data_IF_182851552760
#
_entry.id   IF_182851552760
#
_cell.length_a   1.000
_cell.length_b   1.000
_cell.length_c   1.000
_cell.angle_alpha   90.00
_cell.angle_beta   90.00
_cell.angle_gamma   90.00
#
_symmetry.space_group_name_H-M   'P 1'
#
loop_
_entity.id
_entity.type
_entity.pdbx_description
1 polymer ?
#
# COMPACT_ATOMS: atom_id res chain seq x y z
N UNK A 1 -4.57 -22.17 -16.52
CA UNK A 1 -5.98 -23.08 -16.73
C UNK A 1 -5.89 -23.15 -18.49
N UNK A 2 -6.39 -22.01 -19.08
CA UNK A 2 -6.99 -21.73 -20.11
C UNK A 2 -6.18 -22.48 -21.46
N UNK A 3 -5.04 -21.74 -20.99
CA UNK A 3 -3.94 -22.07 -22.09
C UNK A 3 -2.91 -23.80 -21.96
N UNK A 4 -2.97 -23.32 -20.58
CA UNK A 4 -2.72 -25.12 -20.51
C UNK A 4 -3.76 -26.61 -20.58
N UNK A 5 -5.22 -26.01 -21.05
CA UNK A 5 -5.93 -27.16 -21.23
C UNK A 5 -5.69 -27.45 -23.10
N UNK A 6 -5.24 -26.43 -23.60
CA UNK A 6 -5.18 -25.92 -25.11
C UNK A 6 -4.07 -26.52 -25.38
N UNK A 7 -2.96 -26.43 -24.56
CA UNK A 7 -1.67 -27.19 -25.19
C UNK A 7 -1.79 -28.80 -24.80
N UNK A 8 -2.53 -29.58 -23.76
CA UNK A 8 -3.22 -30.65 -23.52
C UNK A 8 -3.93 -31.21 -24.18
N UNK A 9 -4.58 -31.06 -24.85
CA UNK A 9 -5.60 -31.11 -26.27
C UNK A 9 -4.48 -31.37 -27.31
N UNK A 10 -3.73 -30.32 -27.54
CA UNK A 10 -2.66 -31.09 -29.09
C UNK A 10 -1.60 -32.24 -28.49
N UNK A 11 -1.26 -32.29 -26.97
CA UNK A 11 -0.63 -33.14 -26.84
C UNK A 11 -1.16 -34.62 -26.76
N UNK A 12 -2.76 -35.31 -27.04
CA UNK A 12 -3.11 -35.94 -26.39
C UNK A 12 -4.09 -36.32 -27.86
N UNK A 13 -4.17 -35.26 -29.09
CA UNK A 13 -3.98 -35.57 -30.26
C UNK A 13 -2.68 -36.22 -30.97
N UNK A 14 -1.66 -36.02 -30.35
CA UNK A 14 -0.25 -36.46 -30.72
C UNK A 14 -0.33 -37.88 -30.56
N UNK A 15 -0.53 -38.36 -29.01
CA UNK A 15 0.26 -39.26 -28.33
C UNK A 15 -0.55 -40.28 -27.77
N UNK A 16 -2.24 -40.16 -27.33
CA UNK A 16 -3.41 -40.31 -27.04
C UNK A 16 -3.30 -41.39 -25.25
N UNK A 17 -2.51 -40.64 -24.85
CA UNK A 17 -1.44 -41.23 -23.91
C UNK A 17 -2.91 -41.23 -22.56
N UNK A 18 -3.81 -42.09 -22.04
CA UNK A 18 -4.30 -42.18 -20.58
C UNK A 18 -3.76 -41.07 -19.42
N UNK A 19 -2.47 -40.76 -19.07
CA UNK A 19 -1.95 -39.78 -18.47
C UNK A 19 -2.36 -38.07 -18.83
N UNK A 20 -2.75 -38.00 -19.85
CA UNK A 20 -3.46 -36.73 -20.31
C UNK A 20 -5.00 -36.35 -20.51
N UNK A 21 -5.64 -37.78 -20.11
CA UNK A 21 -6.92 -37.89 -19.84
C UNK A 21 -7.12 -37.38 -18.85
N UNK A 22 -6.16 -38.35 -17.56
CA UNK A 22 -6.75 -37.37 -16.19
C UNK A 22 -6.19 -36.03 -16.40
N UNK A 23 -4.61 -35.71 -16.29
CA UNK A 23 -4.42 -34.18 -16.75
C UNK A 23 -5.79 -33.32 -17.44
N UNK A 24 -6.45 -33.40 -18.32
CA UNK A 24 -7.64 -33.02 -18.96
C UNK A 24 -8.74 -32.65 -18.25
N UNK A 25 -9.02 -33.67 -17.18
CA UNK A 25 -9.71 -34.10 -16.34
C UNK A 25 -9.77 -32.68 -15.24
N UNK A 26 -8.68 -32.89 -14.82
CA UNK A 26 -7.88 -32.05 -13.93
C UNK A 26 -7.73 -30.26 -14.12
N UNK A 27 -7.57 -30.16 -15.06
CA UNK A 27 -7.84 -28.70 -15.87
C UNK A 27 -9.19 -28.37 -16.05
N UNK A 28 -9.56 -29.26 -16.61
CA UNK A 28 -11.35 -28.80 -16.72
C UNK A 28 -12.04 -28.39 -16.01
N UNK A 29 -11.84 -29.43 -14.39
CA UNK A 29 -12.22 -29.12 -12.87
C UNK A 29 -11.70 -27.76 -12.33
N UNK A 30 -10.50 -27.26 -12.28
CA UNK A 30 -9.71 -26.30 -12.31
C UNK A 30 -11.04 -25.03 -12.91
N UNK A 31 -10.95 -24.90 -13.80
CA UNK A 31 -11.55 -24.31 -15.04
C UNK A 31 -13.47 -24.03 -14.78
N UNK A 32 -13.78 -25.28 -14.00
CA UNK A 32 -15.27 -25.00 -13.85
C UNK A 32 -16.28 -25.63 -14.68
N UNK A 33 -15.44 -26.17 -15.49
CA UNK A 33 -16.10 -26.94 -16.37
C UNK A 33 -16.15 -28.75 -16.39
N UNK A 34 -17.22 -28.31 -14.67
CA UNK A 34 -17.24 -29.92 -14.33
C UNK A 34 -17.77 -30.70 -15.18
N UNK A 35 -18.99 -30.52 -16.40
CA UNK A 35 -18.93 -31.87 -17.00
C UNK A 35 -17.84 -32.11 -18.37
N UNK A 36 -17.37 -31.19 -18.48
CA UNK A 36 -15.98 -31.59 -18.92
C UNK A 36 -15.11 -32.62 -18.08
N UNK A 37 -14.89 -31.96 -17.17
CA UNK A 37 -13.68 -32.94 -16.27
C UNK A 37 -13.96 -34.17 -16.04
N UNK A 38 -15.71 -34.20 -15.72
CA UNK A 38 -16.48 -35.41 -15.43
C UNK A 38 -15.98 -36.73 -17.00
N UNK A 39 -16.41 -36.37 -17.85
CA UNK A 39 -15.75 -37.07 -19.19
C UNK A 39 -14.79 -37.18 -19.57
N UNK A 40 -13.97 -36.55 -18.99
CA UNK A 40 -12.08 -36.93 -18.92
C UNK A 40 -11.92 -37.86 -18.16
N UNK A 41 -12.39 -37.93 -16.73
CA UNK A 41 -12.39 -38.67 -15.81
C UNK A 41 -12.78 -40.11 -15.91
N UNK A 42 -14.17 -40.30 -16.85
CA UNK A 42 -14.23 -41.40 -17.50
C UNK A 42 -13.79 -41.84 -18.00
N UNK A 43 -13.46 -41.35 -19.02
CA UNK A 43 -12.33 -41.77 -20.73
C UNK A 43 -11.03 -42.88 -19.64
N UNK A 44 -10.57 -41.90 -18.88
CA UNK A 44 -9.44 -42.03 -17.98
C UNK A 44 -9.51 -43.69 -17.40
N UNK A 45 -10.97 -43.86 -16.78
CA UNK A 45 -11.64 -45.14 -16.17
C UNK A 45 -11.74 -46.18 -16.71
N UNK A 46 -11.90 -45.62 -18.47
CA UNK A 46 -12.00 -46.66 -19.73
C UNK A 46 -10.74 -47.11 -20.08
N UNK A 47 -9.37 -46.88 -19.48
CA UNK A 47 -8.31 -46.95 -20.29
C UNK A 47 -7.87 -47.89 -18.87
N UNK A 48 -8.55 -48.27 -18.45
CA UNK A 48 -7.98 -49.71 -17.44
C UNK A 48 -7.15 -49.28 -15.59
N UNK A 49 -7.27 -47.99 -15.52
CA UNK A 49 -5.69 -47.80 -14.62
C UNK A 49 -5.87 -48.43 -13.35
N UNK A 50 -4.66 -48.04 -12.79
CA UNK A 50 -4.38 -48.91 -11.52
C UNK A 50 -5.67 -48.62 -10.55
N UNK A 51 -5.51 -49.42 -9.58
CA UNK A 51 -6.81 -48.99 -8.35
C UNK A 51 -6.80 -47.59 -7.72
N UNK A 52 -5.33 -47.45 -7.53
CA UNK A 52 -5.05 -46.02 -6.77
C UNK A 52 -5.81 -44.87 -7.62
N UNK A 53 -5.37 -45.36 -9.06
CA UNK A 53 -5.24 -43.96 -9.79
C UNK A 53 -7.37 -43.47 -10.32
N UNK A 54 -7.71 -45.14 -10.56
CA UNK A 54 -8.92 -45.20 -10.39
C UNK A 54 -9.78 -44.66 -9.24
N UNK A 55 -9.45 -44.75 -8.00
CA UNK A 55 -10.06 -44.53 -6.62
C UNK A 55 -9.88 -42.78 -6.71
N UNK A 56 -8.83 -42.43 -7.11
CA UNK A 56 -8.90 -40.87 -7.74
C UNK A 56 -9.56 -40.08 -8.89
N UNK A 57 -9.81 -40.64 -9.34
CA UNK A 57 -10.51 -40.41 -10.67
C UNK A 57 -12.01 -40.26 -9.98
N UNK A 58 -12.75 -41.51 -9.44
CA UNK A 58 -13.86 -41.33 -8.82
C UNK A 58 -13.76 -40.40 -8.12
N UNK A 59 -13.18 -40.42 -7.21
CA UNK A 59 -13.11 -38.87 -6.35
C UNK A 59 -13.57 -38.12 -6.93
N UNK A 60 -12.39 -37.65 -7.75
CA UNK A 60 -12.45 -35.90 -8.59
C UNK A 60 -14.08 -35.95 -8.97
N UNK A 61 -14.57 -37.18 -10.09
CA UNK A 61 -15.92 -37.24 -10.42
C UNK A 61 -16.90 -36.72 -8.89
N UNK A 62 -17.21 -37.36 -8.22
CA UNK A 62 -17.78 -37.27 -7.04
C UNK A 62 -17.80 -35.27 -6.97
N UNK A 63 -16.67 -34.97 -6.73
CA UNK A 63 -16.32 -33.81 -6.35
C UNK A 63 -17.21 -32.63 -7.34
N UNK A 64 -16.61 -33.10 -8.84
CA UNK A 64 -17.56 -32.05 -9.61
C UNK A 64 -18.74 -32.34 -10.07
N UNK A 65 -19.38 -33.90 -9.81
CA UNK A 65 -20.78 -34.02 -9.42
C UNK A 65 -21.30 -33.18 -8.30
N UNK A 66 -20.23 -33.05 -6.94
CA UNK A 66 -20.95 -32.44 -6.08
C UNK A 66 -20.78 -30.40 -5.95
N UNK A 67 -20.31 -29.77 -6.59
CA UNK A 67 -20.03 -28.87 -7.35
C UNK A 67 -21.18 -28.31 -8.55
N UNK A 68 -21.75 -29.33 -9.25
CA UNK A 68 -22.52 -28.75 -10.24
C UNK A 68 -24.24 -29.30 -9.58
N UNK A 69 -24.20 -29.93 -8.13
CA UNK A 69 -25.16 -30.02 -7.69
C UNK A 69 -25.45 -29.07 -6.23
N UNK A 70 -24.26 -27.72 -5.80
CA UNK A 70 -24.28 -26.74 -5.02
C UNK A 70 -24.51 -25.87 -5.64
N UNK A 71 -25.34 -25.13 -4.84
CA UNK A 71 -26.45 -23.49 -4.83
C UNK A 71 -24.61 -22.77 -5.12
N UNK A 72 -24.92 -22.05 -6.70
CA UNK A 72 -23.46 -20.84 -6.10
C UNK A 72 -23.37 -20.23 -4.79
N UNK A 73 -22.25 -20.39 -4.04
CA UNK A 73 -21.71 -19.74 -3.10
C UNK A 73 -22.76 -18.23 -3.04
N UNK A 74 -22.45 -17.64 -2.08
CA UNK A 74 -23.25 -16.39 -1.65
C UNK A 74 -22.26 -15.35 -2.03
N UNK A 75 -22.45 -14.58 -3.05
CA UNK A 75 -21.70 -13.55 -3.23
C UNK A 75 -20.57 -13.47 -2.04
N UNK A 76 -19.40 -12.56 -2.28
CA UNK A 76 -18.84 -12.50 -0.98
C UNK A 76 -19.56 -10.56 -0.67
N UNK A 77 -19.52 -10.05 0.67
CA UNK A 77 -20.34 -9.15 1.20
C UNK A 77 -19.09 -8.14 0.63
N UNK A 78 -19.72 -7.33 0.03
CA UNK A 78 -19.30 -6.30 -0.89
C UNK A 78 -17.81 -5.43 0.02
N UNK A 79 -17.33 -5.40 -0.68
CA UNK A 79 -15.60 -4.95 0.20
C UNK A 79 -16.23 -3.31 1.00
N UNK A 80 -16.35 -3.51 2.35
CA UNK A 80 -16.21 -2.81 3.28
C UNK A 80 -15.55 -1.75 3.27
N UNK A 81 -15.40 -0.77 2.34
CA UNK A 81 -14.52 0.71 2.44
C UNK A 81 -14.49 1.79 3.58
N UNK A 82 -13.51 0.43 4.31
CA UNK A 82 -13.24 1.65 5.58
C UNK A 82 -12.86 2.67 4.72
N UNK A 83 -13.26 4.21 5.11
CA UNK A 83 -13.03 5.20 4.72
C UNK A 83 -12.05 5.86 5.32
N UNK A 84 -10.67 5.77 5.37
CA UNK A 84 -9.66 6.53 6.29
C UNK A 84 -10.43 7.77 6.28
N UNK A 85 -10.60 8.15 7.43
CA UNK A 85 -11.32 9.66 7.72
C UNK A 85 -10.10 10.23 8.02
N UNK A 86 -9.03 10.83 7.60
CA UNK A 86 -8.33 11.87 7.97
C UNK A 86 -8.69 12.98 8.64
N UNK A 87 -8.43 13.50 9.69
CA UNK A 87 -8.77 14.32 9.93
C UNK A 87 -8.07 15.39 9.91
N UNK A 88 -8.32 16.78 9.15
CA UNK A 88 -7.53 17.53 8.86
C UNK A 88 -6.46 18.35 9.63
N UNK A 89 -6.92 18.40 10.60
CA UNK A 89 -6.04 18.91 11.79
C UNK A 89 -5.36 17.95 12.89
N UNK A 90 -4.49 17.18 12.32
CA UNK A 90 -3.89 16.57 13.30
C UNK A 90 -3.06 17.48 14.47
N UNK A 91 -3.14 16.76 16.20
CA UNK A 91 -2.47 17.82 17.06
C UNK A 91 -0.84 18.21 16.81
N UNK A 92 -0.60 17.06 16.07
CA UNK A 92 0.83 17.43 15.69
C UNK A 92 0.97 18.55 14.91
N UNK A 93 0.24 18.79 13.40
CA UNK A 93 0.56 20.12 12.99
C UNK A 93 0.64 21.41 13.30
N UNK A 94 -0.41 21.36 13.90
CA UNK A 94 -0.89 22.78 15.07
C UNK A 94 -0.15 23.06 15.74
N UNK A 95 0.43 21.81 16.40
CA UNK A 95 1.82 22.33 17.70
C UNK A 95 2.82 23.00 16.69
N UNK A 96 3.11 22.23 15.14
CA UNK A 96 4.77 22.46 14.87
C UNK A 96 4.42 23.82 14.05
N UNK A 97 3.13 24.67 13.57
CA UNK A 97 2.45 25.77 12.50
C UNK A 97 2.65 27.00 14.14
N UNK A 98 2.06 26.38 15.25
CA UNK A 98 1.92 27.14 16.29
C UNK A 98 3.52 27.94 16.57
N UNK A 99 4.38 26.84 16.83
CA UNK A 99 5.89 27.02 17.48
C UNK A 99 6.81 27.38 16.42
N UNK A 100 6.32 27.08 15.02
CA UNK A 100 7.46 28.04 14.21
C UNK A 100 7.24 29.16 14.13
N UNK A 101 5.99 29.51 13.43
CA UNK A 101 4.91 30.92 14.17
C UNK A 101 5.81 31.42 14.74
N UNK A 102 5.66 31.58 16.26
CA UNK A 102 6.26 32.05 17.28
C UNK A 102 7.69 32.40 17.07
N UNK A 103 8.66 30.97 17.00
CA UNK A 103 9.74 31.55 16.69
C UNK A 103 10.81 32.14 15.58
N UNK A 104 9.75 32.53 14.39
CA UNK A 104 10.07 33.40 13.31
C UNK A 104 9.69 34.61 13.52
N UNK A 105 8.77 35.42 15.19
CA UNK A 105 8.25 36.71 15.08
C UNK A 105 9.30 36.97 16.41
N UNK A 106 9.76 35.97 16.96
CA UNK A 106 10.74 36.31 18.34
C UNK A 106 11.76 36.62 17.46
N UNK A 107 12.57 35.37 16.50
CA UNK A 107 13.70 35.76 15.92
C UNK A 107 13.89 37.37 14.63
N UNK A 108 12.62 37.99 14.76
CA UNK A 108 12.65 38.86 14.07
C UNK A 108 12.54 40.09 14.91
N UNK A 109 12.25 40.25 15.92
CA UNK A 109 11.92 41.20 16.99
C UNK A 109 13.31 41.34 17.53
N UNK A 110 13.97 40.10 17.90
CA UNK A 110 15.55 40.62 17.85
C UNK A 110 16.37 41.68 17.41
N UNK A 111 16.01 40.55 15.62
CA UNK A 111 16.95 41.27 14.68
C UNK A 111 16.86 43.26 14.49
N UNK A 112 15.69 43.03 14.76
CA UNK A 112 14.74 44.72 14.51
C UNK A 112 15.51 45.56 15.94
N UNK A 113 15.32 45.08 16.95
CA UNK A 113 15.92 45.42 18.21
C UNK A 113 17.22 45.71 17.88
N UNK A 114 18.36 44.88 18.03
CA UNK A 114 19.92 45.09 17.35
C UNK A 114 19.93 45.61 16.46
N UNK A 115 19.01 45.74 15.65
CA UNK A 115 19.60 46.99 14.00
C UNK A 115 19.40 48.55 14.82
N UNK A 116 18.02 49.19 16.14
CA UNK A 116 17.91 49.93 16.71
C UNK A 116 19.08 50.28 17.79
N UNK A 117 19.82 49.16 17.75
CA UNK A 117 21.08 49.48 19.18
C UNK A 117 22.33 49.86 18.19
N UNK A 118 22.44 49.40 16.90
CA UNK A 118 24.01 49.86 16.67
C UNK A 118 23.37 51.77 15.80
N UNK A 119 22.80 51.90 15.71
CA UNK A 119 22.82 53.00 15.42
C UNK A 119 23.12 54.30 16.13
N UNK A 120 23.34 54.14 17.48
CA UNK A 120 23.29 55.47 18.37
C UNK A 120 25.03 55.42 18.83
N UNK A 121 25.29 56.39 18.00
CA UNK A 121 26.92 56.77 17.97
C UNK A 121 27.64 57.07 19.11
N UNK A 122 26.88 57.31 19.98
CA UNK A 122 26.86 58.49 21.61
C UNK A 122 27.40 57.60 22.65
N UNK A 123 29.06 57.62 23.34
CA UNK A 123 29.48 57.03 24.36
C UNK A 123 31.17 56.93 24.38
N UNK A 124 31.68 56.27 24.97
CA UNK A 124 33.31 56.11 25.17
C UNK A 124 33.46 54.69 24.20
N UNK A 125 34.88 54.53 23.70
CA UNK A 125 35.85 53.44 23.59
C UNK A 125 34.70 51.89 24.09
N UNK A 126 35.08 51.95 25.37
CA UNK A 126 34.93 50.57 25.75
C UNK A 126 33.20 50.56 26.12
N UNK A 127 32.31 51.11 25.68
CA UNK A 127 30.89 50.95 25.59
C UNK A 127 30.33 50.74 24.14
N UNK A 128 31.46 51.29 23.32
CA UNK A 128 30.95 50.92 21.51
C UNK A 128 31.11 49.39 22.25
N UNK A 129 32.24 48.97 22.18
CA UNK A 129 32.74 47.58 22.08
C UNK A 129 31.59 46.34 22.84
N UNK A 130 31.39 46.88 24.07
CA UNK A 130 30.44 46.35 25.01
C UNK A 130 28.32 45.80 24.05
N UNK A 131 28.65 46.73 23.19
CA UNK A 131 27.50 47.15 22.41
C UNK A 131 27.39 46.16 21.15
N UNK A 132 29.00 46.14 20.71
CA UNK A 132 29.29 45.60 19.36
C UNK A 132 28.84 44.02 19.77
N UNK A 133 29.38 43.78 20.74
CA UNK A 133 29.62 42.26 21.46
C UNK A 133 28.38 41.72 21.67
N UNK A 134 27.10 42.86 22.27
CA UNK A 134 25.63 42.22 22.63
C UNK A 134 25.08 42.34 21.02
N UNK A 135 25.23 42.87 20.07
CA UNK A 135 24.81 43.12 19.52
C UNK A 135 24.73 41.88 18.38
N UNK A 136 25.88 41.37 17.90
CA UNK A 136 26.43 39.69 17.94
C UNK A 136 25.99 38.93 18.11
N UNK A 137 25.60 38.63 19.74
CA UNK A 137 25.00 37.62 20.20
C UNK A 137 23.73 37.68 19.82
N UNK A 138 22.90 39.14 20.46
CA UNK A 138 21.40 39.14 19.85
C UNK A 138 21.12 38.77 18.26
N UNK A 139 21.86 39.34 17.32
CA UNK A 139 21.81 39.17 15.85
C UNK A 139 21.96 37.59 15.64
N UNK A 140 22.92 36.64 16.01
CA UNK A 140 23.11 35.27 16.06
C UNK A 140 21.86 34.60 16.78
N UNK A 141 21.55 34.73 17.98
CA UNK A 141 20.50 33.97 18.05
C UNK A 141 19.03 34.21 17.41
N UNK A 142 19.23 35.65 16.94
CA UNK A 142 17.76 36.25 16.25
C UNK A 142 18.19 35.26 14.70
N UNK A 143 18.69 34.75 14.22
CA UNK A 143 18.95 34.09 12.91
C UNK A 143 18.85 32.76 12.74
N UNK A 144 19.20 32.52 14.20
CA UNK A 144 19.24 30.89 14.95
C UNK A 144 18.03 30.38 14.65
N UNK A 145 17.28 31.34 15.45
CA UNK A 145 15.55 31.16 16.10
C UNK A 145 14.65 31.52 14.66
N UNK A 146 15.11 32.17 13.76
CA UNK A 146 14.55 32.64 12.27
C UNK A 146 14.48 31.37 11.79
N UNK A 147 15.58 30.17 11.04
CA UNK A 147 15.94 29.57 10.43
C UNK A 147 15.33 28.49 11.01
N UNK A 148 15.47 28.17 12.67
CA UNK A 148 14.46 27.08 13.02
C UNK A 148 13.30 27.28 13.00
N UNK A 149 12.68 28.70 13.20
CA UNK A 149 11.15 28.21 12.73
C UNK A 149 10.87 28.25 11.13
N UNK A 150 11.44 28.13 10.26
CA UNK A 150 11.37 28.37 9.11
C UNK A 150 11.41 26.59 8.86
N UNK A 151 12.50 25.95 9.48
CA UNK A 151 12.25 24.98 8.75
C UNK A 151 11.12 23.55 9.28
N UNK A 152 10.72 24.26 10.87
CA UNK A 152 9.18 23.74 11.24
C UNK A 152 8.22 23.72 10.10
N UNK A 153 7.88 25.49 9.69
CA UNK A 153 6.77 25.32 8.80
C UNK A 153 6.97 24.38 7.58
N UNK A 154 8.24 24.61 6.70
CA UNK A 154 8.50 23.90 5.73
C UNK A 154 8.09 22.35 6.02
N UNK A 155 8.56 21.87 7.12
CA UNK A 155 8.43 19.92 7.67
C UNK A 155 6.81 19.92 7.64
N UNK A 156 6.32 20.80 8.21
CA UNK A 156 4.88 21.19 8.15
C UNK A 156 3.75 21.05 7.19
N UNK A 157 4.62 21.64 6.21
CA UNK A 157 3.90 22.16 4.91
C UNK A 157 3.83 21.02 3.46
N UNK A 158 5.54 20.26 4.00
CA UNK A 158 5.56 18.56 3.23
C UNK A 158 5.18 17.38 3.97
N UNK A 159 4.30 17.58 5.42
CA UNK A 159 3.45 16.47 5.95
C UNK A 159 2.37 16.12 5.62
N UNK A 160 1.77 17.55 5.50
CA UNK A 160 0.60 17.88 4.93
C UNK A 160 0.34 17.62 3.51
N UNK A 161 1.00 17.75 2.50
CA UNK A 161 0.95 17.36 1.37
C UNK A 161 1.06 16.05 1.06
N UNK A 162 1.85 15.19 1.68
CA UNK A 162 2.11 14.00 1.38
C UNK A 162 0.58 13.72 1.72
N UNK A 163 0.51 13.99 2.82
CA UNK A 163 -0.80 13.62 3.34
C UNK A 163 -2.49 13.45 2.53
N UNK A 164 -2.41 14.80 2.08
CA UNK A 164 -3.21 14.77 1.26
C UNK A 164 -3.00 14.28 -0.35
N UNK A 165 -2.30 14.18 -0.57
CA UNK A 165 -2.05 13.41 -1.89
C UNK A 165 -1.86 11.85 -1.83
N UNK A 166 -1.31 11.31 -0.32
CA UNK A 166 -1.61 9.79 -0.18
C UNK A 166 -2.61 9.16 -0.22
N UNK A 167 -3.50 8.73 -0.91
CA UNK A 167 -4.91 8.10 -1.20
C UNK A 167 -4.08 6.63 -1.20
N UNK A 168 -4.31 5.82 -0.05
CA UNK A 168 -3.61 4.51 -0.02
C UNK A 168 -5.01 3.53 -0.16
N UNK A 169 -5.27 3.25 -1.40
CA UNK A 169 -6.43 2.38 -1.70
C UNK A 169 -6.17 0.95 -1.26
N UNK A 170 -6.32 0.28 -0.14
CA UNK A 170 -6.24 -0.63 0.55
C UNK A 170 -7.61 -1.65 -0.28
N UNK A 171 -6.98 -2.79 -1.25
CA UNK A 171 -8.09 -3.52 -1.61
C UNK A 171 -7.46 -4.92 -1.01
N UNK A 172 -8.28 -5.45 -0.39
CA UNK A 172 -8.48 -6.77 -0.34
C UNK A 172 -9.04 -7.67 -1.17
N UNK A 173 -8.07 -9.04 -1.28
CA UNK A 173 -8.40 -9.98 -2.24
C UNK A 173 -8.12 -11.00 -1.49
N UNK A 174 -9.40 -11.77 -1.96
CA UNK A 174 -9.39 -12.89 -1.07
C UNK A 174 -9.51 -14.43 -2.16
N UNK A 175 -8.24 -15.19 -2.30
CA UNK A 175 -8.27 -15.80 -3.12
C UNK A 175 -8.69 -17.52 -2.38
N UNK A 176 -9.29 -18.36 -3.53
CA UNK A 176 -8.98 -19.96 -2.22
C UNK A 176 -8.45 -20.25 -1.27
N UNK A 177 -7.06 -19.72 -1.27
CA UNK A 177 -6.50 -20.46 -0.44
C UNK A 177 -5.80 -19.56 0.82
N UNK A 178 -5.93 -17.90 0.42
CA UNK A 178 -5.12 -17.10 1.53
C UNK A 178 -5.75 -15.60 0.76
N UNK A 179 -5.91 -14.91 1.99
CA UNK A 179 -6.38 -13.29 1.94
C UNK A 179 -4.68 -12.55 1.57
N UNK A 180 -4.97 -11.70 0.83
CA UNK A 180 -3.65 -10.82 0.34
C UNK A 180 -4.01 -9.55 0.49
N UNK A 181 -3.53 -8.52 1.06
CA UNK A 181 -3.61 -7.17 0.85
C UNK A 181 -2.78 -6.42 -0.33
N UNK A 182 -3.55 -5.72 -1.12
CA UNK A 182 -2.49 -5.17 -1.95
C UNK A 182 -2.67 -3.68 -1.78
N UNK A 183 -1.75 -2.95 -1.73
CA UNK A 183 -1.30 -1.56 -1.20
C UNK A 183 -1.32 -0.75 -2.22
N UNK A 184 -2.29 -0.22 -2.87
CA UNK A 184 -2.15 0.43 -4.26
C UNK A 184 -1.98 2.06 -4.04
N UNK A 185 -0.90 2.63 -4.16
CA UNK A 185 -1.07 4.23 -4.38
C UNK A 185 -0.95 4.49 -5.74
N UNK A 186 -1.76 5.90 -5.99
CA UNK A 186 -1.87 6.77 -6.94
C UNK A 186 -0.68 7.73 -6.51
N UNK A 187 0.46 7.66 -7.07
CA UNK A 187 1.47 8.92 -6.77
C UNK A 187 1.31 10.17 -7.64
#
# INVERSE_FOLDING_TARGET
YAEAKALLEVAYTASASPALLFALGQVSFNLGEFPQAIRYYEQFLATAPDAEQAALAQQAIGAARARIAAPPPPAPPPPKVEKLELHPWSPLYTALLVVGGAAVVTGGAFIYHGHGLGKDETGTQTNYERRLERSRIAQNRGLASAIGGGVAIAAAFVIWRVRTETRIVVTPSVGERAASLSLGGTW
#
